data_IF_858803953765
#
_entry.id   IF_858803953765
#
_cell.length_a   1.000
_cell.length_b   1.000
_cell.length_c   1.000
_cell.angle_alpha   90.00
_cell.angle_beta   90.00
_cell.angle_gamma   90.00
#
_symmetry.space_group_name_H-M   'P 1'
#
loop_
_entity.id
_entity.type
_entity.pdbx_description
1 polymer ?
#
# COMPACT_ATOMS: atom_id res chain seq x y z
N UNK A 1 -20.51 -8.99 6.06
CA UNK A 1 -19.32 -10.17 5.35
C UNK A 1 -19.65 -10.14 3.54
N UNK A 2 -21.15 -9.92 3.33
CA UNK A 2 -21.31 -9.83 1.78
C UNK A 2 -20.83 -8.83 0.93
N UNK A 3 -21.21 -7.79 1.81
CA UNK A 3 -21.18 -6.28 1.14
C UNK A 3 -19.78 -6.01 1.43
N UNK A 4 -18.54 -6.26 2.25
CA UNK A 4 -17.48 -6.40 2.22
C UNK A 4 -16.79 -7.20 0.66
N UNK A 5 -17.39 -8.45 0.81
CA UNK A 5 -16.78 -9.20 -0.44
C UNK A 5 -17.13 -8.50 -1.84
N UNK A 6 -18.30 -7.74 -1.89
CA UNK A 6 -18.60 -7.10 -3.36
C UNK A 6 -17.63 -5.71 -3.24
N UNK A 7 -17.14 -5.23 -2.95
CA UNK A 7 -16.22 -3.97 -2.48
C UNK A 7 -14.98 -4.70 -3.15
N UNK A 8 -14.37 -5.85 -2.49
CA UNK A 8 -13.31 -6.49 -2.98
C UNK A 8 -13.16 -6.87 -4.60
N UNK A 9 -14.67 -7.56 -4.90
CA UNK A 9 -14.77 -8.12 -6.24
C UNK A 9 -14.46 -6.89 -7.30
N UNK A 10 -15.38 -5.50 -6.48
CA UNK A 10 -15.78 -4.60 -7.39
C UNK A 10 -14.07 -4.13 -7.80
N UNK A 11 -13.16 -4.17 -6.68
CA UNK A 11 -12.11 -3.22 -6.69
C UNK A 11 -11.14 -4.19 -7.60
N UNK A 12 -11.48 -5.40 -7.06
CA UNK A 12 -10.38 -6.50 -8.24
C UNK A 12 -10.68 -6.47 -9.72
N UNK A 13 -11.99 -6.50 -9.82
CA UNK A 13 -12.74 -6.26 -11.60
C UNK A 13 -12.01 -4.66 -11.95
N UNK A 14 -12.37 -3.87 -11.20
CA UNK A 14 -11.57 -2.59 -11.51
C UNK A 14 -10.25 -2.65 -11.45
N UNK A 15 -9.68 -3.58 -11.58
CA UNK A 15 -8.09 -3.96 -11.43
C UNK A 15 -7.79 -4.75 -12.95
N UNK A 16 -9.03 -5.67 -13.14
CA UNK A 16 -8.98 -6.01 -14.06
C UNK A 16 -9.44 -5.07 -15.82
N UNK A 17 -10.30 -4.26 -15.32
CA UNK A 17 -10.84 -3.03 -16.39
C UNK A 17 -9.54 -2.02 -17.27
N UNK A 18 -8.42 -2.31 -16.14
CA UNK A 18 -7.21 -1.36 -16.27
C UNK A 18 -6.33 -1.98 -17.72
N UNK A 19 -6.50 -3.59 -18.22
CA UNK A 19 -5.64 -4.50 -18.91
C UNK A 19 -6.30 -3.46 -20.12
N UNK A 20 -5.75 -2.21 -20.55
CA UNK A 20 -6.35 -1.66 -21.94
C UNK A 20 -4.66 -0.88 -22.13
N UNK A 21 -3.77 -1.28 -22.59
CA UNK A 21 -2.79 -0.03 -23.49
C UNK A 21 -1.55 -0.56 -22.79
N UNK A 22 -0.87 -0.61 -21.92
CA UNK A 22 0.16 -0.81 -21.13
C UNK A 22 0.63 -1.88 -20.79
N UNK A 23 1.74 -2.91 -20.86
CA UNK A 23 1.67 -3.47 -19.89
C UNK A 23 2.09 -3.17 -18.58
N UNK A 24 1.21 -3.73 -17.39
CA UNK A 24 1.65 -2.97 -16.19
C UNK A 24 2.96 -3.22 -15.72
N UNK A 25 3.65 -1.75 -15.00
CA UNK A 25 5.14 -2.26 -14.89
C UNK A 25 5.17 -2.99 -13.83
N UNK A 26 5.64 -4.09 -13.60
CA UNK A 26 5.79 -4.81 -11.99
C UNK A 26 6.99 -4.14 -11.12
N UNK A 27 6.92 -4.07 -10.09
CA UNK A 27 8.61 -3.75 -9.28
C UNK A 27 8.38 -4.34 -7.71
N UNK A 28 9.71 -5.02 -7.45
CA UNK A 28 9.27 -4.64 -5.67
C UNK A 28 10.07 -3.99 -4.94
N UNK A 29 9.52 -3.94 -3.87
CA UNK A 29 9.87 -3.00 -2.51
C UNK A 29 10.12 -3.48 -0.90
N UNK A 30 10.75 -2.84 -0.74
CA UNK A 30 11.20 -3.20 0.63
C UNK A 30 11.40 -1.73 1.49
N UNK A 31 10.58 -1.67 2.36
CA UNK A 31 10.06 -0.56 3.45
C UNK A 31 10.51 -0.37 4.65
N UNK A 32 11.12 0.90 5.86
CA UNK A 32 11.31 0.74 6.76
C UNK A 32 10.26 1.60 7.07
N UNK A 33 9.35 1.27 8.31
CA UNK A 33 8.58 2.55 9.26
C UNK A 33 9.45 3.18 10.16
N UNK A 34 8.75 4.28 10.65
CA UNK A 34 8.95 5.05 11.84
C UNK A 34 9.41 4.13 13.07
N UNK A 35 8.61 3.25 13.03
CA UNK A 35 8.42 2.05 14.36
C UNK A 35 9.54 0.81 14.16
N UNK A 36 10.54 1.33 13.20
CA UNK A 36 11.36 0.39 12.53
C UNK A 36 11.21 -1.09 11.98
N UNK A 37 9.72 -0.88 11.64
CA UNK A 37 9.30 -2.67 11.20
C UNK A 37 9.58 -2.50 9.47
N UNK A 38 9.94 -3.65 9.09
CA UNK A 38 10.70 -3.91 7.76
C UNK A 38 9.52 -4.30 7.16
N UNK A 39 8.49 -3.70 6.12
CA UNK A 39 7.37 -4.34 5.19
C UNK A 39 8.45 -4.48 3.94
N UNK A 40 7.66 -5.45 2.98
CA UNK A 40 8.36 -5.55 1.95
C UNK A 40 6.85 -6.42 0.77
N UNK A 41 6.66 -5.91 -0.39
CA UNK A 41 5.97 -5.83 -1.19
C UNK A 41 6.06 -5.98 -2.55
N UNK A 42 5.09 -6.63 -3.65
CA UNK A 42 5.08 -6.21 -4.50
C UNK A 42 4.18 -5.02 -5.39
N UNK A 43 4.54 -3.96 -6.75
CA UNK A 43 3.54 -3.06 -6.91
C UNK A 43 3.64 -3.31 -8.51
N UNK A 44 2.52 -2.60 -8.59
CA UNK A 44 1.73 -2.75 -10.54
C UNK A 44 1.50 -1.18 -10.59
N UNK A 45 2.57 -0.83 -11.61
CA UNK A 45 2.18 0.46 -12.35
C UNK A 45 0.81 0.14 -13.38
N UNK A 46 -0.02 0.28 -13.04
CA UNK A 46 -1.03 0.55 -14.20
C UNK A 46 -1.34 1.48 -15.46
N UNK A 47 -0.75 2.52 -14.88
CA UNK A 47 -0.55 3.76 -15.67
C UNK A 47 0.27 4.91 -14.88
N UNK A 48 0.98 6.05 -15.53
CA UNK A 48 1.62 6.91 -14.52
C UNK A 48 1.04 7.70 -13.23
N UNK A 49 0.01 7.33 -13.28
CA UNK A 49 -0.86 8.09 -12.19
C UNK A 49 -1.05 6.67 -11.31
N UNK A 50 -1.77 5.71 -11.59
CA UNK A 50 -2.16 4.67 -10.87
C UNK A 50 -1.33 3.50 -10.44
N UNK A 51 -1.22 3.21 -9.44
CA UNK A 51 -0.29 1.76 -8.83
C UNK A 51 -1.14 1.26 -7.77
N UNK A 52 -1.08 0.10 -7.64
CA UNK A 52 -1.44 -1.16 -6.92
C UNK A 52 -0.08 -1.88 -5.96
N UNK A 53 -0.27 -1.38 -4.83
CA UNK A 53 0.81 -2.13 -4.06
C UNK A 53 -0.30 -3.36 -2.89
N UNK A 54 0.62 -4.43 -2.85
CA UNK A 54 0.37 -5.48 -1.91
C UNK A 54 1.82 -5.65 -1.22
N UNK A 55 1.80 -5.63 0.38
CA UNK A 55 3.27 -5.67 0.86
C UNK A 55 2.27 -6.47 2.72
N UNK A 56 3.47 -7.07 2.98
CA UNK A 56 3.32 -7.59 4.56
C UNK A 56 4.79 -6.93 5.30
N UNK A 57 4.58 -6.98 6.34
CA UNK A 57 5.39 -7.42 7.35
C UNK A 57 5.14 -8.73 8.03
N UNK A 58 6.65 -8.90 9.03
CA UNK A 58 6.62 -9.69 10.07
C UNK A 58 7.01 -8.91 11.29
N UNK A 59 6.26 -9.28 12.13
CA UNK A 59 6.64 -8.46 13.36
C UNK A 59 6.81 -9.35 14.30
N UNK A 60 8.16 -10.35 14.16
CA UNK A 60 8.47 -10.87 15.70
C UNK A 60 8.28 -12.04 15.21
N UNK A 61 7.61 -12.98 15.87
CA UNK A 61 7.62 -14.57 15.74
C UNK A 61 6.40 -15.03 15.72
N UNK A 62 5.30 -14.37 15.80
CA UNK A 62 3.67 -14.36 15.84
C UNK A 62 2.94 -14.20 14.83
N UNK A 63 2.88 -12.88 14.36
CA UNK A 63 1.99 -11.90 13.27
C UNK A 63 2.69 -11.13 12.47
N UNK A 64 1.84 -12.04 11.14
CA UNK A 64 2.09 -11.25 9.91
C UNK A 64 1.13 -10.32 9.34
N UNK A 65 1.60 -8.90 9.17
CA UNK A 65 0.67 -8.07 8.54
C UNK A 65 -0.01 -7.80 7.45
N UNK A 66 -0.56 -7.92 6.99
CA UNK A 66 -1.01 -7.38 5.20
C UNK A 66 -1.41 -6.48 4.63
N UNK A 67 -0.95 -5.63 3.69
CA UNK A 67 -1.39 -4.63 3.32
C UNK A 67 -1.82 -4.29 1.51
N UNK A 68 -3.03 -3.40 1.54
CA UNK A 68 -3.05 -3.45 0.06
C UNK A 68 -3.42 -1.99 -0.25
N UNK A 69 -2.11 -1.34 -1.37
CA UNK A 69 -2.83 0.30 -1.19
C UNK A 69 -2.66 0.51 -2.36
N UNK A 70 -3.91 1.54 -2.59
CA UNK A 70 -3.79 2.15 -4.34
C UNK A 70 -3.83 3.27 -4.10
N UNK A 71 -3.18 3.68 -5.52
CA UNK A 71 -2.32 5.18 -5.48
C UNK A 71 -3.17 5.53 -6.55
N UNK A 72 -2.93 6.87 -6.60
CA UNK A 72 -3.85 7.79 -7.51
C UNK A 72 -3.34 9.20 -7.87
N UNK A 73 -1.78 9.20 -8.24
CA UNK A 73 -0.96 10.35 -8.35
C UNK A 73 -0.50 10.01 -6.79
N UNK A 74 -0.08 11.13 -6.10
CA UNK A 74 1.01 11.26 -4.53
C UNK A 74 -0.26 10.65 -3.49
N UNK A 75 -1.52 10.65 -3.78
CA UNK A 75 -2.22 10.32 -2.65
C UNK A 75 -2.51 8.27 -3.24
N UNK A 76 -2.95 7.97 -1.73
CA UNK A 76 -3.10 6.48 -1.69
C UNK A 76 -4.30 6.40 -0.77
N UNK A 77 -4.91 5.24 -0.76
CA UNK A 77 -5.89 4.90 -0.10
C UNK A 77 -5.03 3.08 0.40
N UNK A 78 -5.31 2.98 1.73
CA UNK A 78 -4.93 1.69 2.10
C UNK A 78 -5.42 1.03 2.72
N UNK A 79 -5.33 -0.59 2.89
CA UNK A 79 -6.58 -1.37 4.03
C UNK A 79 -4.99 -2.28 4.53
N UNK A 80 -5.29 -2.58 5.96
CA UNK A 80 -4.55 -3.71 5.93
C UNK A 80 -5.18 -3.89 7.08
N UNK A 81 -4.45 -5.48 7.84
CA UNK A 81 -4.90 -6.35 8.95
C UNK A 81 -3.53 -6.30 9.77
N UNK A 82 -3.58 -5.81 10.53
CA UNK A 82 -2.44 -6.11 12.08
C UNK A 82 -2.49 -7.22 12.59
N UNK A 83 -3.31 -8.93 12.22
CA UNK A 83 -3.58 -10.01 13.05
C UNK A 83 -4.75 -9.95 13.88
N UNK A 84 -4.95 -8.40 14.44
CA UNK A 84 -6.31 -8.32 14.99
C UNK A 84 -7.19 -7.75 14.96
N UNK A 85 -7.29 -6.31 14.07
CA UNK A 85 -7.79 -5.58 13.63
C UNK A 85 -8.01 -4.98 12.05
N UNK A 86 -8.61 -4.99 11.49
CA UNK A 86 -8.13 -4.11 10.22
C UNK A 86 -8.28 -2.51 10.29
N UNK A 87 -7.07 -1.73 9.26
CA UNK A 87 -7.38 -0.74 9.37
C UNK A 87 -7.78 -0.30 8.07
N UNK A 88 -7.96 0.95 8.19
CA UNK A 88 -7.78 1.95 6.96
C UNK A 88 -7.30 3.26 6.89
N UNK A 89 -6.01 3.57 6.05
CA UNK A 89 -5.10 4.48 5.68
C UNK A 89 -5.51 5.44 4.31
N UNK A 90 -5.41 6.62 4.84
CA UNK A 90 -5.26 7.80 3.40
C UNK A 90 -3.64 8.21 3.56
N UNK A 91 -3.00 8.12 2.77
CA UNK A 91 -1.72 8.06 2.96
C UNK A 91 -1.38 9.25 1.48
N UNK A 92 -0.04 9.97 1.51
CA UNK A 92 0.66 10.54 0.58
C UNK A 92 2.09 10.40 0.56
N UNK A 93 2.46 10.12 -0.96
CA UNK A 93 3.56 9.73 -1.27
C UNK A 93 4.28 10.23 -2.24
N UNK A 94 5.91 10.39 -1.69
CA UNK A 94 6.30 11.41 -3.25
C UNK A 94 7.71 10.14 -3.46
N UNK A 95 7.85 9.64 -5.12
CA UNK A 95 8.48 9.07 -5.40
C UNK A 95 9.71 9.76 -6.08
N UNK A 96 10.93 9.26 -6.08
CA UNK A 96 12.08 10.04 -6.82
C UNK A 96 13.06 8.90 -7.22
N UNK A 97 13.34 8.85 -8.37
CA UNK A 97 14.51 7.56 -9.18
C UNK A 97 15.60 7.70 -8.03
N UNK A 98 16.78 7.19 -7.69
CA UNK A 98 17.55 6.85 -7.66
C UNK A 98 18.78 7.07 -8.81
N UNK A 99 18.41 5.93 -9.48
CA UNK A 99 18.70 5.93 -10.69
C UNK A 99 18.00 5.08 -11.72
N UNK A 100 18.07 4.67 -12.88
CA UNK A 100 17.43 4.13 -13.39
C UNK A 100 16.68 2.69 -13.54
N UNK A 101 17.01 2.00 -12.36
CA UNK A 101 16.69 0.97 -12.25
C UNK A 101 15.95 1.09 -10.38
N UNK A 102 16.82 2.11 -9.65
CA UNK A 102 15.76 2.50 -8.23
C UNK A 102 15.25 3.29 -8.07
N UNK A 103 14.00 3.77 -7.62
CA UNK A 103 13.47 4.47 -6.82
C UNK A 103 13.24 4.80 -5.44
N UNK A 104 13.71 5.64 -4.61
CA UNK A 104 13.23 5.93 -3.26
C UNK A 104 11.71 6.96 -3.22
N UNK A 105 10.77 6.37 -2.39
CA UNK A 105 9.47 6.58 -2.12
C UNK A 105 9.56 6.96 -0.47
N UNK A 106 9.11 7.83 -0.25
CA UNK A 106 8.77 8.16 1.21
C UNK A 106 7.14 8.88 1.39
N UNK A 107 6.12 7.61 2.32
CA UNK A 107 4.77 7.54 2.21
C UNK A 107 4.46 8.32 3.79
N UNK A 108 3.64 9.08 3.83
CA UNK A 108 3.35 9.62 5.14
C UNK A 108 1.72 9.51 5.15
N UNK A 109 1.28 8.51 6.36
CA UNK A 109 -0.20 8.44 6.79
C UNK A 109 -0.68 9.55 7.22
N UNK A 110 -1.70 10.08 6.51
CA UNK A 110 -2.17 11.03 6.83
C UNK A 110 -3.41 10.80 7.53
N UNK A 111 -4.11 9.70 7.72
CA UNK A 111 -5.07 9.13 8.51
C UNK A 111 -5.38 7.98 8.58
N UNK A 112 -5.20 7.27 9.81
CA UNK A 112 -5.33 5.86 9.86
C UNK A 112 -6.77 5.72 10.85
N UNK A 113 -7.56 4.83 10.13
CA UNK A 113 -8.62 4.28 10.61
C UNK A 113 -8.95 2.89 11.02
N UNK A 114 -9.14 2.64 12.40
CA UNK A 114 -9.17 1.15 12.96
C UNK A 114 -10.68 0.43 12.99
N UNK A 115 -11.24 -0.38 12.49
CA UNK A 115 -12.78 -1.09 12.34
C UNK A 115 -13.01 -0.87 13.36
N UNK A 116 -12.67 -1.35 14.75
CA UNK A 116 -13.49 -1.31 16.17
C UNK A 116 -14.34 -0.68 16.28
N UNK A 117 -15.51 -0.65 16.53
CA UNK A 117 -16.26 0.29 17.09
C UNK A 117 -15.91 0.94 18.10
N UNK A 118 -15.89 2.52 17.64
CA UNK A 118 -15.31 3.66 18.79
C UNK A 118 -13.87 4.08 18.89
N UNK A 119 -13.03 3.46 18.22
CA UNK A 119 -11.92 4.52 18.06
C UNK A 119 -11.68 5.74 16.77
N UNK A 120 -11.68 6.82 17.60
CA UNK A 120 -11.89 7.79 17.22
C UNK A 120 -10.66 7.81 15.86
N UNK A 121 -10.45 8.84 14.70
CA UNK A 121 -9.88 8.72 13.93
C UNK A 121 -7.91 8.74 14.46
N UNK A 122 -7.36 7.89 14.21
CA UNK A 122 -5.63 8.51 14.85
C UNK A 122 -5.18 9.48 13.55
N UNK A 123 -5.24 10.66 14.23
CA UNK A 123 -4.05 11.70 13.16
C UNK A 123 -2.52 11.56 13.67
N UNK A 124 -1.86 10.56 13.69
CA UNK A 124 -0.30 10.75 14.20
C UNK A 124 0.12 10.63 12.91
N UNK A 125 1.14 11.31 12.27
CA UNK A 125 1.38 10.65 10.36
C UNK A 125 2.87 9.69 11.43
N UNK A 126 2.19 8.47 10.44
CA UNK A 126 3.41 8.03 10.26
C UNK A 126 4.31 7.75 9.50
N UNK A 127 5.57 7.47 9.20
CA UNK A 127 5.90 7.65 8.28
C UNK A 127 6.48 6.13 7.96
N UNK A 128 6.89 6.00 6.52
CA UNK A 128 7.78 4.72 5.90
C UNK A 128 8.42 5.19 5.00
N UNK A 129 9.74 4.65 4.28
CA UNK A 129 11.06 4.90 3.84
C UNK A 129 10.74 3.98 2.92
N UNK A 130 10.64 3.76 1.45
CA UNK A 130 10.74 2.49 0.74
C UNK A 130 11.58 2.49 -0.29
N UNK A 131 12.41 1.55 -0.65
CA UNK A 131 12.69 1.54 -2.09
C UNK A 131 12.38 -0.03 -2.80
N UNK A 132 12.01 0.83 -4.32
CA UNK A 132 11.47 -0.08 -5.45
C UNK A 132 13.04 -0.28 -6.17
N UNK A 133 12.41 -1.76 -6.94
CA UNK A 133 13.66 -1.99 -8.55
C UNK A 133 12.51 -2.73 -8.93
N UNK A 134 12.40 -2.19 -10.21
CA UNK A 134 11.29 -2.63 -11.30
C UNK A 134 11.38 -4.34 -12.03
N UNK A 135 10.60 -4.69 -12.13
CA UNK A 135 10.49 -5.92 -12.11
C UNK A 135 10.22 -6.46 -14.43
N UNK A 136 11.00 -6.48 -14.68
CA UNK A 136 11.69 -6.27 -15.93
C UNK A 136 10.84 -4.99 -17.00
#
# INVERSE_FOLDING_TARGET
>A
MKKVRVLLLGALLMSMVASFGNAATTYMFTSLTDSGALKGGVGYNLTDMICLELSANKNGSAQTNFYADAYYGPYAIGVGNDGADYYYDIMYSVSKPINSELSLCITATLIEMYSKENTKPNYLPGFSASVSVPLF
#
